data_IF_242479660652
#
_entry.id   IF_242479660652
#
_cell.length_a   1.000
_cell.length_b   1.000
_cell.length_c   1.000
_cell.angle_alpha   90.00
_cell.angle_beta   90.00
_cell.angle_gamma   90.00
#
_symmetry.space_group_name_H-M   'P 1'
#
loop_
_entity.id
_entity.type
_entity.pdbx_description
1 polymer ?
#
# COMPACT_ATOMS: atom_id res chain seq x y z
N UNK A 1 19.87 22.81 -5.74
CA UNK A 1 19.25 22.60 -5.03
C UNK A 1 17.90 23.60 -4.41
N UNK A 2 16.80 23.67 -5.17
CA UNK A 2 15.65 24.54 -4.55
C UNK A 2 15.40 24.53 -3.40
N UNK A 3 15.30 25.63 -2.35
CA UNK A 3 15.35 25.41 -0.86
C UNK A 3 13.49 25.77 -0.92
N UNK A 4 13.01 24.76 -0.30
CA UNK A 4 11.02 25.14 -0.85
C UNK A 4 11.21 24.70 1.05
N UNK A 5 9.95 25.21 0.98
CA UNK A 5 9.70 25.09 2.82
C UNK A 5 8.65 24.23 2.75
N UNK A 6 8.13 23.44 4.08
CA UNK A 6 7.83 22.22 4.49
C UNK A 6 5.99 22.79 3.80
N UNK A 7 5.84 24.25 4.12
CA UNK A 7 4.11 24.54 3.56
C UNK A 7 4.16 24.09 1.77
N UNK A 8 5.19 24.71 1.11
CA UNK A 8 4.89 24.92 -0.27
C UNK A 8 5.24 23.37 -0.53
N UNK A 9 6.12 22.66 -0.01
CA UNK A 9 5.75 21.26 -0.62
C UNK A 9 4.54 20.26 -0.13
N UNK A 10 3.88 20.76 1.05
CA UNK A 10 2.88 20.13 1.32
C UNK A 10 1.23 20.46 0.43
N UNK A 11 1.32 21.93 -0.03
CA UNK A 11 0.69 22.62 -1.55
C UNK A 11 0.44 22.12 -2.60
N UNK A 12 2.24 21.66 -2.89
CA UNK A 12 2.60 20.71 -3.80
C UNK A 12 2.18 19.59 -3.95
N UNK A 13 2.12 18.85 -3.07
CA UNK A 13 1.42 17.78 -3.19
C UNK A 13 0.19 17.50 -3.17
N UNK A 14 -0.75 18.24 -2.38
CA UNK A 14 -2.02 17.83 -2.33
C UNK A 14 -2.63 18.61 -3.98
N UNK A 15 -1.96 19.27 -4.38
CA UNK A 15 -2.36 19.65 -6.00
C UNK A 15 -2.18 18.35 -7.00
N UNK A 16 -1.16 18.11 -6.99
CA UNK A 16 -0.15 16.58 -7.52
C UNK A 16 -1.37 15.75 -7.22
N UNK A 17 -1.82 15.05 -5.98
CA UNK A 17 -2.73 14.57 -5.90
C UNK A 17 -4.33 14.80 -6.32
N UNK A 18 -5.07 16.00 -6.57
CA UNK A 18 -6.25 16.59 -7.31
C UNK A 18 -5.71 16.38 -8.42
N UNK A 19 -4.53 16.39 -9.52
CA UNK A 19 -4.20 16.20 -10.52
C UNK A 19 -4.64 14.85 -11.33
N UNK A 20 -4.51 14.09 -9.80
CA UNK A 20 -4.44 12.59 -9.74
C UNK A 20 -5.65 11.98 -9.95
N UNK A 21 -6.39 12.95 -9.53
CA UNK A 21 -7.95 12.08 -9.19
C UNK A 21 -8.42 11.69 -7.75
N UNK A 22 -7.24 12.25 -6.88
CA UNK A 22 -7.27 12.08 -5.71
C UNK A 22 -8.14 12.62 -4.66
N UNK A 23 -9.19 12.35 -3.57
CA UNK A 23 -9.93 13.58 -3.05
C UNK A 23 -10.22 12.53 -1.42
N UNK A 24 -9.99 13.51 -0.64
CA UNK A 24 -10.50 13.28 0.89
C UNK A 24 -9.20 12.13 1.61
N UNK A 25 -9.83 11.47 2.84
CA UNK A 25 -8.61 10.32 3.73
C UNK A 25 -8.51 9.18 2.64
N UNK A 26 -8.59 9.00 1.55
CA UNK A 26 -8.85 8.27 0.28
C UNK A 26 -7.24 7.92 0.17
N UNK A 27 -6.35 8.30 0.51
CA UNK A 27 -4.85 8.34 0.42
C UNK A 27 -4.37 7.66 0.80
N UNK A 28 -4.35 6.27 1.45
CA UNK A 28 -3.64 4.97 1.39
C UNK A 28 -4.47 4.13 2.31
N UNK A 29 -4.94 3.52 1.44
CA UNK A 29 -5.60 2.15 2.47
C UNK A 29 -4.46 1.34 2.55
N UNK A 30 -3.71 1.43 3.64
CA UNK A 30 -2.42 0.54 3.56
C UNK A 30 -2.97 -0.36 3.74
N UNK A 31 -2.04 -2.02 3.21
CA UNK A 31 -2.35 -3.17 3.22
C UNK A 31 -4.04 -3.55 3.45
N UNK A 32 -4.97 -2.90 2.57
CA UNK A 32 -6.33 -3.11 2.96
C UNK A 32 -6.64 -4.79 2.04
N UNK A 33 -6.10 -5.38 0.98
CA UNK A 33 -6.36 -6.42 0.45
C UNK A 33 -7.12 -6.08 -0.44
N UNK A 34 -7.90 -4.89 -0.32
CA UNK A 34 -9.58 -4.38 -0.76
C UNK A 34 -9.43 -4.78 -2.60
N UNK A 35 -8.56 -4.08 -3.05
CA UNK A 35 -7.97 -4.03 -4.94
C UNK A 35 -7.15 -5.44 -4.94
N UNK A 36 -7.03 -6.26 -4.30
CA UNK A 36 -6.00 -7.26 -4.72
C UNK A 36 -6.62 -8.38 -5.85
N UNK A 37 -5.80 -8.58 -6.80
CA UNK A 37 -6.33 -9.92 -7.78
C UNK A 37 -6.77 -11.04 -7.29
N UNK A 38 -7.66 -12.29 -7.78
CA UNK A 38 -7.22 -13.34 -6.94
C UNK A 38 -6.16 -13.97 -7.16
N UNK A 39 -4.97 -13.84 -8.67
CA UNK A 39 -3.99 -13.96 -8.84
C UNK A 39 -2.59 -13.89 -7.66
N UNK A 40 -3.07 -12.69 -6.86
CA UNK A 40 -2.20 -11.98 -5.87
C UNK A 40 -2.79 -12.83 -4.52
N UNK A 41 -3.93 -12.79 -4.53
CA UNK A 41 -4.80 -13.57 -3.35
C UNK A 41 -3.96 -15.11 -3.31
N UNK A 42 -3.92 -15.73 -4.20
CA UNK A 42 -3.31 -17.03 -4.02
C UNK A 42 -1.98 -17.28 -3.99
N UNK A 43 -1.14 -16.34 -4.67
CA UNK A 43 0.26 -16.33 -4.00
C UNK A 43 0.21 -16.28 -2.71
N UNK A 44 -0.17 -15.15 -2.20
CA UNK A 44 -0.08 -14.69 -0.74
C UNK A 44 -0.53 -15.90 0.30
N UNK A 45 -1.52 -16.48 -0.15
CA UNK A 45 -1.92 -18.14 0.75
C UNK A 45 -0.95 -19.31 0.34
N UNK A 46 -0.63 -19.42 -1.00
CA UNK A 46 0.50 -20.14 -0.82
C UNK A 46 2.17 -20.23 -0.03
N UNK A 47 2.10 -18.67 -0.33
CA UNK A 47 3.30 -18.36 0.63
C UNK A 47 3.04 -18.40 2.23
N UNK A 48 1.83 -17.97 2.70
CA UNK A 48 1.56 -18.79 3.61
C UNK A 48 1.27 -20.21 4.36
N UNK A 49 1.07 -20.77 3.36
CA UNK A 49 1.52 -22.55 3.09
C UNK A 49 2.16 -22.85 3.59
N UNK A 50 3.40 -22.61 2.54
CA UNK A 50 4.76 -23.15 2.31
C UNK A 50 5.76 -22.44 3.62
N UNK A 51 5.21 -21.80 4.41
CA UNK A 51 5.78 -20.80 5.94
C UNK A 51 5.29 -21.93 7.07
N UNK A 52 4.05 -22.49 6.82
CA UNK A 52 3.51 -22.80 7.97
C UNK A 52 4.03 -24.65 7.70
N UNK A 53 4.40 -25.36 6.49
CA UNK A 53 4.87 -26.26 6.33
C UNK A 53 6.10 -26.34 6.55
N UNK A 54 7.02 -25.42 6.91
CA UNK A 54 8.37 -24.82 7.45
C UNK A 54 8.32 -25.06 9.03
N UNK A 55 7.30 -24.52 9.41
CA UNK A 55 6.75 -24.20 11.19
C UNK A 55 7.62 -22.98 10.75
N UNK A 56 7.51 -21.99 10.04
CA UNK A 56 7.58 -20.73 10.11
C UNK A 56 6.67 -20.04 10.16
N UNK A 57 6.98 -18.45 10.35
CA UNK A 57 5.49 -17.19 10.11
C UNK A 57 5.62 -16.62 9.26
N UNK A 58 4.95 -16.09 8.09
CA UNK A 58 5.44 -15.48 7.34
C UNK A 58 5.85 -14.12 6.66
N UNK A 59 6.69 -13.87 6.79
CA UNK A 59 7.41 -12.59 6.48
C UNK A 59 7.03 -11.24 6.25
N UNK A 60 5.49 -11.39 6.20
CA UNK A 60 4.23 -10.23 6.12
C UNK A 60 3.15 -10.78 7.06
N UNK A 61 1.86 -9.54 7.11
CA UNK A 61 0.49 -9.83 7.34
C UNK A 61 0.22 -9.72 6.21
N UNK A 62 -0.43 -10.51 6.03
CA UNK A 62 -1.97 -10.20 4.45
C UNK A 62 -3.20 -9.75 5.01
N UNK A 63 -3.68 -8.66 4.97
CA UNK A 63 -5.50 -8.88 5.05
C UNK A 63 -5.60 -8.93 3.80
N UNK A 64 -6.21 -10.65 3.39
CA UNK A 64 -6.75 -10.89 2.39
C UNK A 64 -7.67 -10.11 1.77
#
# INVERSE_FOLDING_TARGET
MRRTTLKELGESIERKKAELGYSGQDYVVRNSGQYRTESKRALLRNIEAAAAERGEEPPFKANY
#
